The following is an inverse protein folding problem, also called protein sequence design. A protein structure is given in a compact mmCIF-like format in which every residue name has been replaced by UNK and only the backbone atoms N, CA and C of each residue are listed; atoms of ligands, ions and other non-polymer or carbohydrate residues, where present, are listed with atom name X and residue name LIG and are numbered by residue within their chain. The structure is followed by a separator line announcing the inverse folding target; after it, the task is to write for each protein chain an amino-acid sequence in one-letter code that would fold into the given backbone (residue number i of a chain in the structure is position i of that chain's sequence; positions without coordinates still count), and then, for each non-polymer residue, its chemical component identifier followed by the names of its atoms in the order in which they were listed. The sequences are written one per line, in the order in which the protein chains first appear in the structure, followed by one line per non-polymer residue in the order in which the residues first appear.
data_IF_068207094888
#
_entry.id   IF_068207094888
#
_cell.length_a   1.000
_cell.length_b   1.000
_cell.length_c   1.000
_cell.angle_alpha   90.00
_cell.angle_beta   90.00
_cell.angle_gamma   90.00
#
_symmetry.space_group_name_H-M   'P 1'
#
loop_
_entity.id
_entity.type
_entity.pdbx_description
1 polymer ?
#
# COMPACT_ATOMS: atom_id res chain seq x y z
N UNK A 1 -7.04 10.99 15.11
CA UNK A 1 -6.41 10.32 15.71
C UNK A 1 -5.37 9.91 15.16
N UNK A 2 -5.63 9.38 13.95
CA UNK A 2 -4.56 8.91 12.96
C UNK A 2 -2.39 9.35 13.46
N UNK A 3 -2.33 10.56 13.61
CA UNK A 3 -1.17 11.16 14.29
C UNK A 3 -0.55 10.78 15.25
N UNK A 4 -1.32 10.08 16.08
CA UNK A 4 -0.73 9.53 17.17
C UNK A 4 -0.18 7.91 16.84
N UNK A 5 -0.96 7.44 16.15
CA UNK A 5 -0.14 6.52 15.34
C UNK A 5 0.69 6.38 14.41
N UNK A 6 1.09 7.29 13.55
CA UNK A 6 2.36 7.74 12.90
C UNK A 6 3.18 8.03 13.99
N UNK A 7 3.25 8.82 14.73
CA UNK A 7 4.05 9.02 16.32
C UNK A 7 4.54 7.85 16.74
N UNK A 8 3.76 6.95 17.50
CA UNK A 8 3.72 5.88 17.55
C UNK A 8 4.83 4.32 16.74
N UNK A 9 4.49 4.92 15.89
CA UNK A 9 5.34 3.85 15.10
C UNK A 9 6.75 4.61 14.60
N UNK A 10 6.95 6.12 14.38
CA UNK A 10 8.22 6.37 14.74
C UNK A 10 8.76 5.97 15.88
N UNK A 11 8.31 6.18 17.23
CA UNK A 11 9.14 5.96 18.44
C UNK A 11 9.50 4.71 18.81
N UNK A 12 8.98 3.34 18.02
CA UNK A 12 9.10 2.31 18.14
C UNK A 12 10.02 1.48 17.15
N UNK A 13 10.40 2.12 16.38
CA UNK A 13 11.44 2.01 15.48
C UNK A 13 11.63 0.22 15.02
N UNK A 14 10.03 0.29 14.35
CA UNK A 14 9.84 -1.40 13.85
C UNK A 14 10.54 -1.26 12.37
N UNK A 15 11.01 -2.71 12.46
CA UNK A 15 11.77 -3.85 11.24
C UNK A 15 10.54 -3.72 10.05
N UNK A 16 9.73 -3.74 10.45
CA UNK A 16 8.23 -3.86 9.44
C UNK A 16 7.27 -3.40 9.94
N UNK A 17 6.09 -2.42 9.17
CA UNK A 17 5.26 -1.77 9.21
C UNK A 17 4.39 -2.16 8.71
N UNK A 18 3.37 -2.63 9.08
CA UNK A 18 2.12 -2.87 8.20
C UNK A 18 0.94 -1.50 8.49
N UNK A 19 0.69 -1.27 7.42
CA UNK A 19 -0.37 -0.33 7.17
C UNK A 19 -1.68 -0.50 6.57
N UNK A 20 -3.08 -0.76 7.18
CA UNK A 20 -4.05 -1.32 6.46
C UNK A 20 -4.80 0.32 6.67
N UNK A 21 -5.47 0.26 4.87
CA UNK A 21 -5.85 1.72 4.70
C UNK A 21 -5.72 2.79 5.35
N UNK A 22 -4.07 3.23 5.47
CA UNK A 22 -3.60 4.39 5.90
C UNK A 22 -3.79 5.69 5.09
N UNK A 23 -4.63 5.57 3.75
CA UNK A 23 -4.81 6.74 2.90
C UNK A 23 -6.79 7.16 3.48
N UNK A 24 -6.98 5.58 3.16
CA UNK A 24 -8.87 6.23 3.71
C UNK A 24 -9.14 7.52 4.64
N UNK A 25 -8.66 7.92 5.64
CA UNK A 25 -8.75 8.38 6.69
C UNK A 25 -8.14 9.52 6.67
N UNK A 26 -7.16 10.27 5.64
CA UNK A 26 -6.31 11.16 5.83
C UNK A 26 -6.62 12.42 4.84
N UNK A 27 -7.26 14.11 5.01
CA UNK A 27 -6.99 14.61 4.42
C UNK A 27 -6.11 14.64 3.50
N UNK A 28 -6.39 15.03 2.17
CA UNK A 28 -5.43 15.55 1.20
C UNK A 28 -4.26 15.94 1.62
N UNK A 29 -4.33 17.27 2.35
CA UNK A 29 -3.28 17.71 2.39
C UNK A 29 -2.18 17.54 3.76
N UNK A 30 -2.78 16.08 4.49
CA UNK A 30 -1.76 15.39 5.32
C UNK A 30 -1.10 14.11 4.62
N UNK A 31 -1.60 13.61 3.46
CA UNK A 31 -0.95 12.75 2.54
C UNK A 31 0.58 12.77 2.38
N UNK A 32 0.74 14.20 2.16
CA UNK A 32 2.60 14.35 1.80
C UNK A 32 3.08 13.98 3.00
N UNK A 33 2.95 14.22 4.03
CA UNK A 33 3.60 14.27 5.39
C UNK A 33 3.73 12.62 5.67
N UNK A 34 2.37 11.78 5.79
CA UNK A 34 2.34 10.45 5.56
C UNK A 34 3.64 9.86 4.84
N UNK A 35 3.40 9.85 3.73
CA UNK A 35 4.36 9.59 2.22
C UNK A 35 5.85 10.00 2.78
N UNK A 36 6.25 10.70 3.32
CA UNK A 36 7.17 11.17 3.44
C UNK A 36 7.89 10.28 5.02
N UNK A 37 6.89 10.16 5.79
CA UNK A 37 7.46 9.33 7.09
C UNK A 37 7.81 7.73 6.63
N UNK A 38 6.64 7.29 5.49
CA UNK A 38 6.95 5.88 4.98
C UNK A 38 8.67 6.38 4.18
N UNK A 39 8.49 6.95 3.34
CA UNK A 39 9.78 7.09 2.10
C UNK A 39 11.17 6.78 3.45
N UNK A 40 10.86 7.50 4.23
CA UNK A 40 11.82 7.44 5.55
C UNK A 40 12.37 6.32 5.68
N UNK A 41 10.97 5.44 6.18
CA UNK A 41 11.16 4.32 6.54
C UNK A 41 12.05 3.36 5.91
N UNK A 42 11.37 3.55 4.25
CA UNK A 42 11.86 2.34 3.48
C UNK A 42 13.52 2.68 3.26
N UNK A 43 14.14 4.13 3.32
CA UNK A 43 15.61 4.61 3.21
C UNK A 43 16.12 4.19 4.30
N UNK A 44 15.78 3.69 5.42
CA UNK A 44 16.28 3.41 6.67
C UNK A 44 16.34 1.99 6.72
N UNK A 45 16.09 1.16 5.48
CA UNK A 45 16.01 -0.23 5.04
C UNK A 45 15.05 -1.00 5.83
N UNK A 46 13.99 -0.69 6.45
CA UNK A 46 13.09 -1.24 6.98
C UNK A 46 11.50 -1.30 6.06
N UNK A 47 10.92 -2.52 6.19
CA UNK A 47 10.01 -2.89 5.42
C UNK A 47 8.91 -2.25 5.63
N UNK A 48 7.95 -1.72 4.42
CA UNK A 48 6.36 -1.02 4.82
C UNK A 48 5.80 -1.97 3.58
N UNK A 49 4.26 -2.25 4.44
CA UNK A 49 3.78 -2.98 3.78
C UNK A 49 2.58 -2.52 3.69
N UNK A 50 1.95 -1.86 2.71
CA UNK A 50 0.40 -1.11 2.92
C UNK A 50 -0.79 -1.89 2.23
N UNK A 51 -1.71 -1.49 2.09
CA UNK A 51 -2.96 -2.42 1.93
C UNK A 51 -3.52 -1.12 1.14
N UNK A 52 -4.27 -0.85 0.35
CA UNK A 52 -5.09 -0.09 -0.56
C UNK A 52 -5.84 -0.43 -1.82
N UNK A 53 -7.15 -0.05 -1.63
CA UNK A 53 -7.92 -0.08 -3.00
C UNK A 53 -7.69 1.03 -3.94
N UNK A 54 -6.86 2.13 -3.69
CA UNK A 54 -6.86 3.38 -4.62
C UNK A 54 -4.95 3.23 -5.65
N UNK A 55 -5.87 2.71 -6.37
CA UNK A 55 -4.82 2.44 -7.40
C UNK A 55 -3.87 3.51 -7.84
N UNK A 56 -4.13 4.74 -7.70
CA UNK A 56 -3.74 6.08 -8.19
C UNK A 56 -2.90 6.01 -7.18
N UNK A 57 -3.08 5.91 -5.94
CA UNK A 57 -1.62 6.14 -4.43
C UNK A 57 -0.64 5.09 -4.84
N UNK A 58 -1.42 3.63 -4.92
CA UNK A 58 -0.44 2.78 -5.47
C UNK A 58 0.85 2.84 -6.40
N UNK A 59 0.07 3.46 -7.42
CA UNK A 59 0.97 4.12 -8.85
C UNK A 59 2.22 4.83 -8.74
N UNK A 60 1.63 5.80 -7.31
CA UNK A 60 2.62 7.07 -7.53
C UNK A 60 3.98 6.68 -6.18
N UNK A 61 3.30 6.13 -5.31
CA UNK A 61 4.00 5.63 -4.27
C UNK A 61 5.12 4.32 -3.94
N UNK A 62 4.12 3.42 -4.51
CA UNK A 62 4.49 2.08 -4.54
C UNK A 62 5.21 1.77 -5.59
N UNK A 63 6.73 1.07 -5.32
CA UNK A 63 7.33 0.64 -6.81
C UNK A 63 6.86 -1.21 -6.99
N UNK A 64 6.45 -1.57 -5.82
CA UNK A 64 6.25 -3.21 -6.04
C UNK A 64 4.86 -3.32 -5.51
N UNK A 65 3.84 -3.86 -5.89
CA UNK A 65 2.50 -4.56 -5.62
C UNK A 65 2.50 -5.88 -5.79
N UNK A 66 1.95 -6.32 -4.49
CA UNK A 66 0.79 -7.59 -4.63
C UNK A 66 -0.49 -7.33 -4.59
N UNK A 67 -1.02 -7.96 -5.84
CA UNK A 67 -2.45 -7.81 -6.68
C UNK A 67 -3.08 -9.31 -5.92
N UNK A 68 -4.26 -8.84 -4.49
CA UNK A 68 -4.68 -9.80 -4.28
C UNK A 68 -6.53 -10.14 -4.50
N UNK A 69 -6.90 -11.16 -5.56
CA UNK A 69 -8.03 -11.73 -5.43
C UNK A 69 -8.84 -12.91 -4.99
N UNK A 70 -8.69 -12.87 -3.69
CA UNK A 70 -9.20 -14.23 -3.04
C UNK A 70 -7.96 -14.94 -3.03
N UNK A 71 -7.23 -15.13 -3.95
CA UNK A 71 -5.65 -15.40 -4.13
C UNK A 71 -4.78 -14.67 -4.70
N UNK A 72 -3.22 -14.80 -4.75
CA UNK A 72 -2.05 -14.02 -5.83
C UNK A 72 -2.48 -13.85 -6.64
N UNK A 73 -2.89 -12.85 -7.45
CA UNK A 73 -2.67 -12.46 -9.13
C UNK A 73 -1.45 -12.56 -9.38
N UNK A 74 -0.63 -10.95 -8.83
CA UNK A 74 0.67 -10.98 -9.37
C UNK A 74 1.50 -10.33 -8.44
N UNK A 75 2.61 -10.51 -8.14
CA UNK A 75 3.43 -9.88 -7.23
C UNK A 75 4.71 -9.56 -8.00
N UNK A 76 5.00 -8.21 -7.98
CA UNK A 76 6.47 -7.83 -8.85
C UNK A 76 5.99 -6.07 -8.85
N UNK A 77 6.66 -5.41 -9.81
CA UNK A 77 6.68 -4.34 -10.27
C UNK A 77 5.16 -3.66 -10.20
N UNK A 78 4.98 -2.70 -9.90
CA UNK A 78 3.54 -1.64 -9.98
C UNK A 78 2.77 -1.62 -10.77
N UNK A 79 3.47 -1.42 -12.03
CA UNK A 79 2.49 -1.01 -13.58
C UNK A 79 2.64 -2.83 -13.69
N UNK A 80 3.32 -3.52 -13.89
CA UNK A 80 2.56 -4.61 -14.32
C UNK A 80 1.88 -5.28 -13.12
N UNK A 81 2.15 -5.59 -12.02
CA UNK A 81 0.72 -5.67 -11.39
C UNK A 81 -0.69 -5.18 -11.61
N UNK A 82 -0.36 -4.01 -11.79
CA UNK A 82 -2.20 -3.29 -12.12
C UNK A 82 -2.05 -3.01 -13.86
N UNK A 83 -1.60 -3.46 -14.63
CA UNK A 83 -1.50 -3.78 -15.89
C UNK A 83 -3.29 -4.20 -16.05
N UNK A 84 -4.14 -3.35 -17.14
CA UNK A 84 -5.45 -4.16 -17.92
C UNK A 84 -5.50 -6.21 -17.73
N UNK A 85 -4.72 -6.20 -18.19
CA UNK A 85 -4.84 -7.78 -17.57
C UNK A 85 -4.92 -8.03 -16.11
N UNK A 86 -4.06 -8.07 -15.33
CA UNK A 86 -3.72 -8.40 -14.26
C UNK A 86 -5.05 -8.37 -13.55
N UNK A 87 -5.55 -6.88 -13.54
CA UNK A 87 -6.58 -6.47 -13.29
C UNK A 87 -8.52 -6.90 -13.62
N UNK A 88 -8.31 -7.25 -14.89
CA UNK A 88 -9.49 -8.23 -15.44
C UNK A 88 -9.19 -9.31 -14.76
N UNK A 89 -8.33 -10.38 -14.40
CA UNK A 89 -8.18 -11.80 -14.15
C UNK A 89 -8.44 -11.16 -12.56
N UNK A 90 -8.09 -10.40 -11.78
CA UNK A 90 -8.50 -10.13 -10.87
C UNK A 90 -10.19 -10.42 -10.20
N UNK A 91 -10.58 -9.20 -11.10
CA UNK A 91 -12.20 -8.61 -11.41
C UNK A 91 -13.22 -10.52 -11.50
N UNK A 92 -12.47 -10.88 -12.90
CA UNK A 92 -12.80 -11.74 -12.86
C UNK A 92 -13.08 -13.12 -11.73
N UNK A 93 -11.88 -13.48 -11.06
CA UNK A 93 -11.22 -14.57 -9.85
C UNK A 93 -12.41 -13.77 -8.17
N UNK A 94 -13.06 -11.86 -8.65
CA UNK A 94 -13.78 -12.04 -7.65
C UNK A 94 -14.96 -12.09 -7.47
N UNK A 95 -15.43 -11.75 -9.15
CA UNK A 95 -16.54 -12.31 -9.40
C UNK A 95 -17.19 -13.84 -9.06
N UNK A 96 -16.31 -14.53 -9.43
CA UNK A 96 -16.22 -16.39 -9.66
C UNK A 96 -16.92 -16.90 -8.11
N UNK A 97 -16.34 -16.00 -7.49
CA UNK A 97 -16.53 -16.60 -5.67
C UNK A 97 -15.42 -18.12 -5.33
N UNK A 98 -15.10 -18.12 -3.86
CA UNK A 98 -14.71 -19.55 -3.96
C UNK A 98 -16.00 -20.06 -3.99
#
# INVERSE_FOLDING_TARGET
MQRLLIARLILRDPKVVLLDEPFSAIDNDALPLLMQVILDFIADGKTVIAVSHDQNQIRTYFPQTLLLSGCVVYWGDTATALNPENLSKARDLALKGF
#
